data_IF_022940313135
#
_entry.id   IF_022940313135
#
_cell.length_a   1.000
_cell.length_b   1.000
_cell.length_c   1.000
_cell.angle_alpha   90.00
_cell.angle_beta   90.00
_cell.angle_gamma   90.00
#
_symmetry.space_group_name_H-M   'P 1'
#
loop_
_entity.id
_entity.type
_entity.pdbx_description
1 polymer ?
#
# COMPACT_ATOMS: atom_id res chain seq x y z
N UNK A 1 5.01 4.39 -16.28
CA UNK A 1 3.49 4.40 -16.64
C UNK A 1 3.67 5.16 -17.74
N UNK A 2 2.34 5.51 -18.26
CA UNK A 2 2.56 6.35 -19.68
C UNK A 2 2.93 7.77 -19.23
N UNK A 3 3.20 8.35 -20.18
CA UNK A 3 3.95 9.91 -19.91
C UNK A 3 2.73 10.66 -19.44
N UNK A 4 2.81 11.32 -18.40
CA UNK A 4 1.72 12.31 -17.86
C UNK A 4 0.91 11.47 -16.56
N UNK A 5 1.45 9.97 -16.24
CA UNK A 5 0.80 9.53 -15.51
C UNK A 5 2.63 8.84 -14.40
N UNK A 6 2.35 9.39 -13.49
CA UNK A 6 3.40 9.07 -12.46
C UNK A 6 3.16 8.46 -10.97
N UNK A 7 4.16 7.89 -10.75
CA UNK A 7 4.22 7.35 -9.00
C UNK A 7 3.69 8.29 -8.03
N UNK A 8 3.19 8.19 -7.05
CA UNK A 8 3.54 8.57 -5.73
C UNK A 8 4.06 7.92 -5.16
N UNK A 9 4.88 8.97 -3.78
CA UNK A 9 5.86 8.92 -2.66
C UNK A 9 4.91 7.78 -1.74
N UNK A 10 4.12 7.06 -1.85
CA UNK A 10 3.67 5.93 -1.18
C UNK A 10 4.56 4.48 -1.68
N UNK A 11 4.98 4.49 -0.31
CA UNK A 11 5.85 2.97 -0.41
C UNK A 11 5.17 1.96 -0.51
N UNK A 12 3.78 1.57 -0.32
CA UNK A 12 3.08 0.55 -1.08
C UNK A 12 2.89 0.81 -2.59
N UNK A 13 3.05 1.92 -2.80
CA UNK A 13 2.60 2.12 -4.56
C UNK A 13 4.10 1.26 -5.13
N UNK A 14 5.33 2.38 -4.13
CA UNK A 14 6.82 1.86 -4.46
C UNK A 14 7.14 0.06 -4.54
N UNK A 15 6.49 -0.29 -3.60
CA UNK A 15 6.73 -1.86 -3.79
C UNK A 15 6.53 -2.75 -4.96
N UNK A 16 5.16 -2.16 -4.86
CA UNK A 16 4.26 -2.87 -6.39
C UNK A 16 4.98 -2.34 -7.38
N UNK A 17 5.14 -1.44 -7.86
CA UNK A 17 6.22 -1.36 -8.85
C UNK A 17 7.37 -1.97 -9.36
N UNK A 18 7.62 -2.54 -8.03
CA UNK A 18 9.02 -3.80 -8.41
C UNK A 18 7.96 -5.01 -8.57
N UNK A 19 7.76 -5.80 -7.36
CA UNK A 19 6.93 -6.59 -7.72
C UNK A 19 6.15 -7.59 -8.11
N UNK A 20 5.44 -6.76 -8.64
CA UNK A 20 4.41 -7.15 -9.93
C UNK A 20 5.12 -7.59 -11.11
N UNK A 21 6.38 -6.90 -11.66
CA UNK A 21 7.03 -7.19 -12.36
C UNK A 21 8.08 -8.52 -12.38
N UNK A 22 8.46 -8.66 -11.13
CA UNK A 22 9.17 -9.79 -10.57
C UNK A 22 8.51 -10.90 -10.84
N UNK A 23 6.78 -11.10 -9.64
CA UNK A 23 6.15 -12.21 -9.70
C UNK A 23 5.76 -12.59 -11.03
N UNK A 24 5.63 -11.72 -11.98
CA UNK A 24 5.42 -12.37 -13.50
C UNK A 24 6.25 -12.64 -14.29
N UNK A 25 7.78 -12.39 -14.17
CA UNK A 25 8.75 -12.88 -14.91
C UNK A 25 8.72 -14.47 -14.09
N UNK A 26 8.53 -14.60 -13.49
CA UNK A 26 8.72 -16.16 -12.20
C UNK A 26 7.61 -16.91 -12.86
N UNK A 27 6.15 -16.14 -13.47
CA UNK A 27 4.82 -16.92 -13.41
C UNK A 27 5.01 -17.30 -14.70
N UNK A 28 5.34 -16.34 -15.18
CA UNK A 28 4.73 -15.93 -16.95
C UNK A 28 5.71 -16.59 -17.85
N UNK A 29 6.98 -15.66 -17.47
CA UNK A 29 8.46 -15.58 -18.39
C UNK A 29 9.02 -14.03 -18.57
N UNK A 30 10.23 -14.50 -18.84
CA UNK A 30 10.97 -13.18 -19.48
C UNK A 30 10.14 -12.40 -20.78
N UNK A 31 9.61 -13.15 -21.69
CA UNK A 31 8.77 -12.22 -22.29
C UNK A 31 7.21 -12.31 -22.47
N UNK A 32 7.13 -11.88 -21.20
CA UNK A 32 5.91 -11.99 -21.12
C UNK A 32 4.91 -10.98 -22.19
N UNK A 33 5.51 -9.82 -22.52
CA UNK A 33 4.69 -8.66 -23.12
C UNK A 33 5.19 -9.03 -24.22
N UNK A 34 4.75 -10.57 -25.12
CA UNK A 34 4.76 -11.40 -26.63
C UNK A 34 3.34 -11.93 -26.35
N UNK A 35 2.92 -12.37 -24.65
CA UNK A 35 1.59 -12.78 -24.99
C UNK A 35 0.27 -12.08 -25.06
N UNK A 36 -0.24 -12.16 -26.39
CA UNK A 36 -0.97 -11.09 -27.05
C UNK A 36 -2.39 -10.47 -26.06
N UNK A 37 -2.59 -10.78 -25.01
CA UNK A 37 -3.28 -9.94 -23.73
C UNK A 37 -2.82 -9.30 -23.44
N UNK A 38 -1.34 -9.03 -23.14
CA UNK A 38 -0.12 -8.04 -22.58
C UNK A 38 0.38 -7.35 -23.53
N UNK A 39 0.34 -7.54 -25.05
CA UNK A 39 1.46 -6.90 -25.75
C UNK A 39 0.79 -5.58 -26.17
N UNK A 40 1.57 -4.33 -25.80
CA UNK A 40 1.21 -3.07 -26.35
C UNK A 40 1.19 -2.61 -27.71
N UNK A 41 0.07 -3.13 -28.38
CA UNK A 41 -0.27 -3.62 -29.65
C UNK A 41 -0.49 -1.88 -30.38
N UNK A 42 -0.58 -0.81 -29.68
CA UNK A 42 -0.16 0.80 -30.39
C UNK A 42 0.57 1.00 -29.65
N UNK A 43 1.32 1.02 -29.09
CA UNK A 43 2.70 1.35 -29.08
C UNK A 43 3.69 1.19 -30.35
N UNK A 44 4.43 2.54 -30.66
CA UNK A 44 5.24 2.77 -31.67
C UNK A 44 6.68 1.74 -31.32
N UNK A 45 6.66 2.28 -29.84
CA UNK A 45 8.17 1.23 -29.65
C UNK A 45 8.07 0.27 -28.19
N UNK A 46 8.10 -1.17 -28.28
CA UNK A 46 8.22 -1.68 -26.78
C UNK A 46 9.91 -2.37 -26.81
N UNK A 47 10.34 -2.30 -25.60
CA UNK A 47 11.59 -3.07 -24.77
C UNK A 47 12.34 -2.60 -26.33
N UNK A 48 12.99 -1.69 -26.22
CA UNK A 48 13.35 -1.30 -27.48
C UNK A 48 15.18 -2.07 -27.86
N UNK A 49 15.56 -2.80 -26.30
CA UNK A 49 17.02 -2.91 -25.92
C UNK A 49 17.25 -4.35 -25.55
N UNK A 50 15.83 -4.97 -25.05
CA UNK A 50 15.87 -6.22 -24.78
C UNK A 50 15.53 -7.23 -25.84
N UNK A 51 16.60 -8.19 -26.23
CA UNK A 51 16.88 -9.17 -27.04
C UNK A 51 16.91 -10.58 -26.30
N UNK A 52 16.18 -11.79 -26.83
CA UNK A 52 16.73 -12.86 -26.73
C UNK A 52 15.51 -13.29 -25.15
N UNK A 53 15.97 -14.06 -24.69
CA UNK A 53 15.01 -14.80 -23.69
C UNK A 53 14.34 -16.02 -24.20
N UNK A 54 13.71 -17.21 -23.00
CA UNK A 54 13.22 -18.27 -23.32
C UNK A 54 11.65 -17.50 -23.77
N UNK A 55 11.22 -18.47 -24.75
CA UNK A 55 9.30 -18.41 -25.52
C UNK A 55 9.51 -17.40 -26.18
N UNK A 56 10.71 -16.51 -26.62
CA UNK A 56 10.60 -15.51 -27.77
C UNK A 56 9.86 -15.99 -28.44
N UNK A 57 8.79 -15.16 -29.10
CA UNK A 57 7.84 -15.84 -30.54
C UNK A 57 7.78 -14.47 -30.91
N UNK A 58 8.63 -13.64 -31.65
CA UNK A 58 8.52 -12.34 -32.44
C UNK A 58 9.91 -12.74 -33.17
N UNK A 59 10.32 -12.00 -34.23
CA UNK A 59 11.56 -11.74 -35.12
C UNK A 59 12.59 -11.54 -33.94
N UNK A 60 12.63 -10.78 -32.98
CA UNK A 60 13.72 -10.71 -32.07
C UNK A 60 14.48 -9.51 -32.49
N UNK A 61 13.11 -8.73 -32.41
CA UNK A 61 14.35 -7.39 -33.34
C UNK A 61 14.75 -7.33 -34.53
N UNK A 62 14.75 -8.22 -35.37
CA UNK A 62 16.10 -8.85 -36.75
C UNK A 62 16.98 -7.99 -36.69
N UNK A 63 17.42 -7.81 -37.92
CA UNK A 63 19.04 -7.03 -37.90
C UNK A 63 19.30 -5.32 -37.20
N UNK A 64 18.33 -4.77 -36.00
CA UNK A 64 18.15 -3.80 -35.16
C UNK A 64 19.81 -4.26 -34.38
N UNK A 65 20.56 -2.72 -34.51
CA UNK A 65 22.07 -3.11 -33.34
C UNK A 65 21.37 -3.67 -31.72
N UNK A 66 22.02 -3.99 -31.06
CA UNK A 66 21.88 -4.70 -29.57
C UNK A 66 22.02 -3.45 -28.76
N UNK A 67 22.80 -2.75 -29.29
CA UNK A 67 23.66 -1.57 -28.31
C UNK A 67 22.94 0.01 -28.84
N UNK A 68 23.31 1.07 -27.86
CA UNK A 68 22.80 2.23 -27.86
C UNK A 68 23.68 2.96 -27.27
N UNK A 69 24.00 4.37 -27.50
CA UNK A 69 23.72 4.86 -28.38
C UNK A 69 24.61 4.04 -29.93
N UNK A 70 23.80 3.63 -31.44
CA UNK A 70 24.57 3.93 -32.05
C UNK A 70 24.17 4.59 -33.47
N UNK A 71 25.13 4.73 -34.74
CA UNK A 71 25.11 5.22 -35.60
C UNK A 71 24.09 5.09 -36.82
N UNK A 72 22.75 4.01 -36.43
CA UNK A 72 22.24 3.60 -37.31
C UNK A 72 20.35 3.77 -36.89
N UNK A 73 20.09 3.76 -35.40
CA UNK A 73 18.78 4.06 -35.00
C UNK A 73 18.74 4.36 -34.08
N UNK A 74 17.64 5.67 -33.72
CA UNK A 74 17.58 6.01 -32.39
C UNK A 74 16.71 5.18 -31.98
N UNK A 75 17.22 4.79 -30.30
CA UNK A 75 16.15 3.64 -29.35
C UNK A 75 15.13 4.38 -28.48
N UNK A 76 15.95 5.88 -27.75
CA UNK A 76 15.81 6.43 -26.62
C UNK A 76 14.38 8.23 -27.34
N UNK A 77 13.45 8.24 -26.27
CA UNK A 77 12.07 8.93 -26.46
C UNK A 77 12.93 10.26 -25.87
N UNK A 78 13.32 11.17 -25.85
CA UNK A 78 13.24 12.48 -24.68
C UNK A 78 12.37 12.75 -24.29
N UNK A 79 11.00 12.63 -24.94
CA UNK A 79 9.45 13.09 -24.59
C UNK A 79 9.11 12.35 -23.38
N UNK A 80 9.82 11.79 -22.51
CA UNK A 80 9.30 10.43 -21.19
C UNK A 80 10.14 11.03 -20.57
N UNK A 81 10.95 12.16 -20.31
CA UNK A 81 11.45 12.09 -18.73
C UNK A 81 10.48 12.14 -17.78
N UNK A 82 10.98 11.69 -16.55
CA UNK A 82 10.01 12.17 -15.26
C UNK A 82 9.87 12.75 -14.71
N UNK A 83 9.02 13.12 -13.98
CA UNK A 83 9.09 14.43 -13.38
C UNK A 83 10.10 14.78 -12.38
N UNK A 84 10.49 15.99 -12.35
CA UNK A 84 11.30 16.37 -10.81
C UNK A 84 10.67 16.21 -9.46
N UNK A 85 10.89 15.50 -8.22
CA UNK A 85 10.08 15.99 -7.54
C UNK A 85 11.29 16.01 -6.16
N UNK A 86 10.76 16.90 -4.85
CA UNK A 86 11.46 17.57 -4.22
C UNK A 86 11.35 16.46 -2.99
N UNK A 87 12.27 15.87 -2.39
CA UNK A 87 12.18 15.33 -1.26
C UNK A 87 12.57 15.97 0.14
N UNK A 88 11.56 15.94 1.49
CA UNK A 88 12.41 16.70 2.68
C UNK A 88 13.05 16.93 3.02
N UNK A 89 14.16 15.50 3.06
CA UNK A 89 15.43 16.10 3.60
C UNK A 89 16.36 15.00 2.73
N UNK A 90 17.35 14.32 3.00
CA UNK A 90 18.39 13.84 2.63
C UNK A 90 18.26 12.87 3.32
N UNK A 91 17.73 11.86 4.45
CA UNK A 91 17.84 10.73 5.22
C UNK A 91 17.42 10.08 5.11
N UNK A 92 17.95 8.88 4.95
CA UNK A 92 17.54 7.65 4.33
C UNK A 92 16.90 7.35 6.02
N UNK A 93 16.41 6.47 6.29
CA UNK A 93 15.77 5.90 7.86
C UNK A 93 14.97 5.23 7.43
N UNK A 94 15.00 3.89 8.38
CA UNK A 94 13.76 2.82 8.69
C UNK A 94 12.54 3.21 9.81
N UNK A 95 12.17 4.58 10.00
CA UNK A 95 11.37 4.78 10.73
C UNK A 95 9.98 5.14 9.71
N UNK A 96 8.98 5.33 10.79
CA UNK A 96 7.45 5.13 9.89
C UNK A 96 7.36 6.64 9.21
N UNK A 97 7.02 6.37 7.44
CA UNK A 97 6.44 7.43 6.75
C UNK A 97 5.84 7.96 7.50
N UNK A 98 4.79 7.40 8.18
CA UNK A 98 3.62 7.96 8.87
C UNK A 98 3.74 8.78 9.97
N UNK A 99 3.44 10.21 9.58
CA UNK A 99 3.77 10.65 11.00
C UNK A 99 2.66 10.34 11.72
N UNK A 100 1.73 10.16 11.79
CA UNK A 100 0.74 9.60 12.29
C UNK A 100 0.35 8.28 13.20
N UNK A 101 1.16 7.35 13.12
CA UNK A 101 1.72 5.90 13.44
C UNK A 101 1.61 6.35 14.87
N UNK A 102 1.16 5.69 15.67
CA UNK A 102 1.10 5.67 17.12
C UNK A 102 0.62 6.62 17.58
N UNK A 103 -0.60 7.22 16.90
CA UNK A 103 -0.91 8.35 18.06
C UNK A 103 -2.61 7.84 17.72
N UNK A 104 -3.24 8.42 18.97
CA UNK A 104 -5.04 8.60 18.40
C UNK A 104 -5.24 8.56 17.02
N UNK A 105 -4.99 9.50 16.42
CA UNK A 105 -5.66 10.42 15.30
C UNK A 105 -5.24 8.96 14.47
N UNK A 106 -5.04 7.86 14.44
CA UNK A 106 -4.88 6.62 13.52
C UNK A 106 -6.30 6.34 13.66
N UNK A 107 -7.40 6.38 14.78
CA UNK A 107 -8.42 5.71 14.59
C UNK A 107 -9.51 6.85 13.91
N UNK A 108 -9.55 7.90 13.53
CA UNK A 108 -10.10 8.93 13.62
C UNK A 108 -11.08 8.47 12.38
N UNK A 109 -10.49 8.22 10.89
CA UNK A 109 -11.21 8.09 9.72
C UNK A 109 -11.77 6.53 10.41
N UNK A 110 -11.90 5.34 10.53
CA UNK A 110 -12.33 4.54 10.92
C UNK A 110 -13.80 4.89 11.93
N UNK A 111 -13.04 5.75 12.54
CA UNK A 111 -14.24 6.60 13.60
C UNK A 111 -15.26 6.76 12.99
N UNK A 112 -14.71 8.44 12.05
CA UNK A 112 -16.10 8.44 11.30
C UNK A 112 -16.62 7.47 10.35
N UNK A 113 -16.27 6.78 10.17
CA UNK A 113 -16.85 5.83 8.95
C UNK A 113 -18.26 5.43 9.87
N UNK A 114 -17.72 4.81 10.69
CA UNK A 114 -18.53 4.10 12.04
C UNK A 114 -19.82 5.01 12.48
N UNK A 115 -19.48 6.18 12.69
CA UNK A 115 -19.91 7.38 13.45
C UNK A 115 -20.67 7.83 12.55
N UNK A 116 -20.57 8.39 11.55
CA UNK A 116 -21.15 9.45 10.77
C UNK A 116 -21.55 8.80 9.35
N UNK A 117 -21.23 8.07 8.83
CA UNK A 117 -21.12 7.12 7.52
C UNK A 117 -22.31 6.23 7.63
N UNK A 118 -22.28 5.14 8.85
CA UNK A 118 -22.80 3.71 8.47
C UNK A 118 -24.49 4.07 9.38
N UNK A 119 -25.26 3.43 8.95
CA UNK A 119 -26.30 3.24 9.58
C UNK A 119 -26.02 2.22 10.50
N UNK A 120 -27.72 2.13 11.24
CA UNK A 120 -27.53 1.34 12.46
C UNK A 120 -27.43 -0.58 11.81
N UNK A 121 -28.13 -0.90 10.45
CA UNK A 121 -28.17 -2.08 9.73
C UNK A 121 -26.65 -2.11 9.86
N UNK A 122 -25.98 -1.28 8.85
CA UNK A 122 -25.00 -1.49 8.61
C UNK A 122 -23.29 -1.88 9.87
N UNK A 123 -24.18 -0.62 11.14
CA UNK A 123 -23.60 -1.37 12.50
C UNK A 123 -23.74 -2.88 12.57
N UNK A 124 -24.45 -3.28 13.08
CA UNK A 124 -25.46 -4.71 13.40
C UNK A 124 -24.57 -5.39 12.44
N UNK A 125 -24.99 -5.30 10.93
CA UNK A 125 -24.08 -5.99 10.19
C UNK A 125 -22.09 -6.85 10.25
N UNK A 126 -21.55 -5.51 10.65
CA UNK A 126 -20.23 -4.99 10.91
C UNK A 126 -20.13 -5.76 12.11
N UNK A 127 -20.87 -5.84 13.43
CA UNK A 127 -20.41 -6.50 14.70
C UNK A 127 -20.53 -8.36 14.50
N UNK A 128 -21.71 -8.58 13.78
CA UNK A 128 -22.17 -9.65 13.28
C UNK A 128 -20.95 -10.20 12.21
N UNK A 129 -20.15 -9.65 11.48
CA UNK A 129 -19.17 -10.56 10.72
C UNK A 129 -18.06 -10.56 11.49
N UNK A 130 -17.53 -9.20 11.91
CA UNK A 130 -16.42 -9.23 13.26
C UNK A 130 -16.32 -10.41 14.22
N UNK A 131 -17.61 -10.61 14.82
CA UNK A 131 -17.61 -11.66 15.88
C UNK A 131 -17.40 -12.98 15.10
N UNK A 132 -18.03 -13.37 14.26
CA UNK A 132 -17.98 -14.47 13.31
C UNK A 132 -16.57 -15.13 13.38
N UNK A 133 -15.67 -13.86 12.90
CA UNK A 133 -14.64 -14.47 12.54
C UNK A 133 -13.65 -13.88 14.46
N UNK A 134 -13.94 -13.40 14.85
CA UNK A 134 -13.25 -13.59 16.13
C UNK A 134 -13.27 -14.35 17.05
N UNK A 135 -14.83 -15.31 16.76
CA UNK A 135 -14.76 -16.64 17.61
C UNK A 135 -14.00 -17.52 17.55
N UNK A 136 -13.59 -17.66 16.65
CA UNK A 136 -12.41 -18.76 15.99
C UNK A 136 -11.30 -18.49 16.40
N UNK A 137 -11.06 -17.36 17.23
CA UNK A 137 -10.02 -16.99 17.85
C UNK A 137 -9.69 -18.14 19.18
N UNK A 138 -8.95 -18.94 19.44
CA UNK A 138 -8.89 -19.71 20.53
C UNK A 138 -8.29 -18.80 21.86
N UNK A 139 -7.37 -17.75 21.96
CA UNK A 139 -6.63 -17.33 22.94
C UNK A 139 -7.74 -15.85 23.09
N UNK A 140 -7.84 -16.19 24.19
CA UNK A 140 -8.82 -14.86 25.05
C UNK A 140 -7.80 -13.88 24.92
N UNK A 141 -6.26 -13.37 25.41
CA UNK A 141 -5.57 -12.12 25.29
C UNK A 141 -5.84 -11.63 23.92
N UNK A 142 -5.31 -13.00 22.35
CA UNK A 142 -5.87 -12.27 21.46
C UNK A 142 -7.08 -11.56 21.03
N UNK A 143 -8.15 -12.15 21.50
CA UNK A 143 -9.40 -11.41 21.29
C UNK A 143 -9.78 -9.95 22.42
N UNK A 144 -9.42 -9.73 23.22
CA UNK A 144 -9.09 -9.02 23.86
C UNK A 144 -8.06 -7.45 23.52
N UNK A 145 -6.71 -8.23 22.84
CA UNK A 145 -6.20 -6.66 21.93
C UNK A 145 -7.02 -6.26 21.27
N UNK A 146 -7.70 -7.36 20.34
CA UNK A 146 -8.10 -7.09 18.86
C UNK A 146 -9.81 -6.21 19.47
N UNK A 147 -10.23 -6.68 20.53
CA UNK A 147 -11.51 -5.59 21.08
C UNK A 147 -10.95 -3.87 21.30
N UNK A 148 -9.79 -4.33 22.22
CA UNK A 148 -9.25 -2.86 22.32
C UNK A 148 -8.88 -2.08 21.73
N UNK A 149 -8.64 -2.52 20.03
CA UNK A 149 -8.33 -1.63 19.04
C UNK A 149 -9.92 -1.03 18.53
N UNK A 150 -10.53 -1.89 18.14
CA UNK A 150 -12.22 -1.36 18.37
C UNK A 150 -12.56 -0.22 19.19
N UNK A 151 -12.01 -0.97 20.61
CA UNK A 151 -12.32 0.47 21.07
C UNK A 151 -12.25 1.71 21.43
N UNK A 152 -10.66 1.85 20.52
CA UNK A 152 -10.43 2.59 20.63
C UNK A 152 -11.44 3.66 19.44
N UNK A 153 -11.26 2.71 18.31
CA UNK A 153 -12.67 3.03 17.57
C UNK A 153 -13.84 3.68 17.96
N UNK A 154 -14.54 2.99 18.19
CA UNK A 154 -15.77 3.33 19.21
C UNK A 154 -16.20 2.34 20.59
N UNK A 155 -16.08 2.68 21.53
CA UNK A 155 -16.96 1.87 22.85
C UNK A 155 -17.77 0.58 22.38
N UNK A 156 -18.83 1.59 21.34
CA UNK A 156 -20.01 0.44 21.14
C UNK A 156 -19.64 -0.09 20.23
N UNK A 157 -18.78 0.11 19.42
CA UNK A 157 -18.01 -0.89 18.59
C UNK A 157 -17.79 -2.18 18.67
N UNK A 158 -16.85 -2.03 19.99
CA UNK A 158 -16.04 -3.04 20.70
C UNK A 158 -16.96 -3.74 21.51
N UNK A 159 -17.76 -3.00 21.87
CA UNK A 159 -19.26 -4.07 23.04
C UNK A 159 -20.27 -4.69 21.77
N UNK A 160 -20.58 -4.41 21.17
CA UNK A 160 -21.38 -5.07 20.14
C UNK A 160 -20.68 -6.25 19.60
N UNK A 161 -19.46 -6.23 18.80
CA UNK A 161 -18.57 -7.34 18.57
C UNK A 161 -18.53 -8.45 20.16
N UNK A 162 -18.27 -7.73 21.13
CA UNK A 162 -18.10 -8.66 22.33
C UNK A 162 -18.72 -9.33 22.75
N UNK A 163 -20.49 -8.87 22.26
CA UNK A 163 -21.93 -9.42 23.35
C UNK A 163 -22.19 -10.50 22.22
N UNK A 164 -21.48 -11.18 20.85
CA UNK A 164 -21.78 -11.44 19.62
C UNK A 164 -20.75 -12.84 19.95
N UNK A 165 -19.90 -12.39 21.05
CA UNK A 165 -19.20 -14.08 21.15
C UNK A 165 -19.75 -14.63 22.12
N UNK A 166 -19.42 -16.30 21.72
CA UNK A 166 -20.35 -17.29 22.35
C UNK A 166 -20.04 -17.14 23.86
N UNK A 167 -18.59 -17.17 24.31
CA UNK A 167 -18.45 -16.70 25.76
C UNK A 167 -17.07 -16.08 25.49
N UNK A 168 -17.79 -15.12 27.20
CA UNK A 168 -17.33 -13.99 27.26
C UNK A 168 -16.04 -14.25 27.97
N UNK A 169 -14.63 -14.81 27.89
CA UNK A 169 -13.48 -15.14 28.63
C UNK A 169 -12.87 -14.51 29.58
N UNK A 170 -13.21 -12.96 29.25
CA UNK A 170 -12.57 -11.88 29.91
C UNK A 170 -13.49 -10.68 30.18
N UNK A 171 -13.76 -10.04 31.14
CA UNK A 171 -14.76 -8.66 31.78
C UNK A 171 -14.49 -7.86 30.70
N UNK A 172 -15.61 -7.33 30.21
CA UNK A 172 -15.65 -5.91 29.41
C UNK A 172 -14.99 -4.85 29.65
N UNK A 173 -14.49 -4.28 30.77
CA UNK A 173 -13.62 -3.47 31.49
C UNK A 173 -12.19 -3.62 31.44
N UNK A 174 -11.63 -4.81 31.18
CA UNK A 174 -10.55 -5.34 30.86
C UNK A 174 -10.01 -5.13 29.41
N UNK A 175 -11.39 -5.12 28.06
CA UNK A 175 -10.85 -4.40 26.76
C UNK A 175 -10.45 -2.64 27.08
N UNK A 176 -11.51 -1.69 28.24
CA UNK A 176 -10.85 -0.56 27.94
C UNK A 176 -9.33 -0.07 28.83
N UNK A 177 -9.11 -1.16 29.55
CA UNK A 177 -7.49 -1.23 30.20
C UNK A 177 -7.06 -1.26 28.79
N UNK A 178 -6.50 -2.15 28.49
CA UNK A 178 -5.99 -2.77 27.28
C UNK A 178 -6.40 -1.82 26.30
N UNK A 179 -7.08 -0.92 25.98
CA UNK A 179 -7.49 0.33 24.81
C UNK A 179 -6.11 1.07 25.30
N UNK A 180 -5.57 1.49 26.30
CA UNK A 180 -4.88 2.34 26.64
C UNK A 180 -3.55 2.30 26.54
N UNK A 181 -3.16 3.18 25.21
CA UNK A 181 -1.88 3.01 24.37
C UNK A 181 -1.80 1.46 23.51
N UNK A 182 -3.05 1.37 22.91
CA UNK A 182 -3.28 0.39 21.55
C UNK A 182 -2.91 0.86 20.90
N UNK A 183 -2.87 1.77 20.42
CA UNK A 183 -2.28 2.75 19.61
C UNK A 183 -0.67 2.60 18.85
N UNK A 184 -0.02 2.46 19.77
CA UNK A 184 1.54 1.80 19.78
C UNK A 184 1.98 -0.11 20.43
N UNK A 185 0.75 -0.38 20.43
CA UNK A 185 0.41 -1.91 20.59
C UNK A 185 1.57 -2.76 19.11
N UNK A 186 2.60 -3.46 19.24
CA UNK A 186 3.39 -4.09 18.39
C UNK A 186 4.54 -2.90 17.53
N UNK A 187 4.37 -1.59 18.22
CA UNK A 187 5.18 -0.65 17.74
C UNK A 187 6.45 -0.42 18.38
N UNK A 188 7.96 -0.55 18.02
CA UNK A 188 9.37 -0.48 18.02
C UNK A 188 9.85 1.36 17.99
N UNK A 189 9.57 2.04 19.34
CA UNK A 189 9.99 3.31 19.84
C UNK A 189 10.79 3.88 18.84
N UNK A 190 11.99 3.13 18.45
CA UNK A 190 12.90 3.17 17.76
C UNK A 190 12.22 3.91 15.74
N UNK A 191 11.43 2.82 15.63
CA UNK A 191 11.11 3.50 14.63
C UNK A 191 10.24 4.22 14.16
N UNK A 192 9.04 4.53 15.11
CA UNK A 192 8.34 5.46 15.32
C UNK A 192 8.83 7.05 14.53
N UNK A 193 7.65 7.78 14.58
CA UNK A 193 8.37 9.49 13.69
C UNK A 193 8.24 10.16 15.23
N UNK A 194 9.43 10.85 15.70
CA UNK A 194 9.80 11.38 17.15
C UNK A 194 10.01 12.80 16.60
N UNK A 195 9.67 13.32 15.29
CA UNK A 195 10.20 14.89 15.14
C UNK A 195 8.50 15.29 14.36
N UNK A 196 8.13 16.44 14.52
CA UNK A 196 7.10 16.69 13.48
C UNK A 196 7.53 16.84 12.12
N UNK A 197 9.66 16.59 12.06
CA UNK A 197 10.18 16.94 10.60
C UNK A 197 10.01 15.45 9.95
N UNK A 198 9.66 14.35 10.72
CA UNK A 198 9.75 13.24 10.36
C UNK A 198 8.64 12.42 9.22
N UNK A 199 8.48 13.61 8.45
CA UNK A 199 8.19 13.25 7.64
C UNK A 199 8.58 12.94 6.02
N UNK A 200 8.69 11.52 5.89
CA UNK A 200 9.55 11.28 4.57
C UNK A 200 9.60 11.05 3.52
N UNK A 201 8.19 11.60 3.26
CA UNK A 201 7.22 11.40 1.20
C UNK A 201 7.48 12.81 0.80
N UNK A 202 8.07 13.58 1.83
CA UNK A 202 7.91 14.75 0.58
C UNK A 202 6.40 15.46 1.12
N UNK A 203 6.48 17.04 0.18
CA UNK A 203 5.43 17.29 0.29
C UNK A 203 4.60 17.58 -1.12
N UNK A 204 3.22 17.10 -0.72
CA UNK A 204 2.64 17.11 -2.58
C UNK A 204 3.25 18.97 -3.39
N UNK A 205 3.50 18.74 -4.71
CA UNK A 205 3.84 19.70 -4.84
C UNK A 205 2.70 21.30 -4.67
N UNK A 206 3.38 21.95 -4.70
CA UNK A 206 2.55 23.42 -4.40
C UNK A 206 1.50 24.04 -5.54
N UNK A 207 1.90 23.38 -6.86
CA UNK A 207 1.61 23.54 -8.16
C UNK A 207 1.01 22.71 -8.94
N UNK A 208 0.42 22.30 -9.93
CA UNK A 208 0.04 21.26 -11.14
C UNK A 208 1.48 21.22 -11.76
N UNK A 209 1.92 20.39 -11.64
CA UNK A 209 3.34 20.10 -12.44
C UNK A 209 2.99 19.76 -13.61
N UNK A 210 1.70 18.94 -14.24
CA UNK A 210 1.40 18.70 -15.29
C UNK A 210 0.70 19.12 -16.61
N UNK A 211 0.40 20.44 -16.69
CA UNK A 211 -0.17 21.27 -17.43
C UNK A 211 0.48 22.88 -17.62
N UNK A 212 1.27 23.13 -18.04
CA UNK A 212 2.18 24.03 -18.57
C UNK A 212 2.47 24.26 -20.16
#
# INVERSE_FOLDING_TARGET
MVPGIEDSPDPLLQFRMFFYRDAQYHRIGINLHQVPVNCPFMAQSYSSLNFDGQLRVDANHAMNPQYTPNSFVHKFRPDTAEAPYQLADNTVSRKSHFYHEGKPSEYDQPRALYQKVMNARAREHLHSNTARMLKVVEYPEIQLKYLAQLYCIDPAYAKGVYDLLPEQKFDFGQVKVQAQGAERAGKEAKFLPSKSTDILVGKPPPMPVYNQ
#
